data_IF_549318645084
#
_entry.id   IF_549318645084
#
_cell.length_a   1.000
_cell.length_b   1.000
_cell.length_c   1.000
_cell.angle_alpha   90.00
_cell.angle_beta   90.00
_cell.angle_gamma   90.00
#
_symmetry.space_group_name_H-M   'P 1'
#
loop_
_entity.id
_entity.type
_entity.pdbx_description
1 polymer ?
#
# COMPACT_ATOMS: atom_id res chain seq x y z
N UNK A 1 40.42 4.44 27.92
CA UNK A 1 39.72 5.30 27.50
C UNK A 1 38.59 5.57 26.68
N UNK A 2 37.53 6.10 27.71
CA UNK A 2 36.18 5.83 27.39
C UNK A 2 35.40 5.42 26.35
N UNK A 3 34.77 4.64 26.46
CA UNK A 3 33.86 4.40 25.65
C UNK A 3 32.11 5.11 25.63
N UNK A 4 31.91 5.78 24.68
CA UNK A 4 30.73 6.42 24.52
C UNK A 4 29.57 5.82 23.57
N UNK A 5 28.84 5.01 23.77
CA UNK A 5 27.29 4.74 23.30
C UNK A 5 26.56 5.60 22.79
N UNK A 6 26.54 6.29 21.51
CA UNK A 6 25.48 7.82 21.27
C UNK A 6 24.37 6.42 20.87
N UNK A 7 23.28 6.98 21.72
CA UNK A 7 21.54 6.13 21.53
C UNK A 7 21.37 7.17 20.58
N UNK A 8 20.35 6.84 19.53
CA UNK A 8 20.32 8.38 19.06
C UNK A 8 18.48 7.84 19.78
N UNK A 9 17.82 8.95 20.13
CA UNK A 9 15.99 9.39 20.44
C UNK A 9 15.73 9.33 19.10
N UNK A 10 14.79 8.13 19.57
CA UNK A 10 13.30 7.83 18.81
C UNK A 10 12.49 8.71 19.36
N UNK A 11 11.87 9.64 18.23
CA UNK A 11 10.88 10.74 18.12
C UNK A 11 9.66 10.37 18.16
N UNK A 12 8.87 9.91 18.91
CA UNK A 12 7.28 9.25 18.28
C UNK A 12 6.47 10.38 18.16
N UNK A 13 6.09 10.91 17.21
CA UNK A 13 5.47 12.05 16.20
C UNK A 13 3.83 11.65 16.84
N UNK A 14 3.32 12.06 17.58
CA UNK A 14 2.17 12.65 18.81
C UNK A 14 1.73 13.87 18.64
N UNK A 15 0.76 14.23 17.92
CA UNK A 15 0.57 15.64 18.29
C UNK A 15 -0.64 15.57 17.38
N UNK A 16 -2.35 15.69 17.77
CA UNK A 16 -3.48 16.25 17.04
C UNK A 16 -3.44 17.49 18.26
N UNK A 17 -3.57 18.76 17.50
CA UNK A 17 -3.60 20.40 17.38
C UNK A 17 -5.33 20.45 17.59
N UNK A 18 -5.60 20.90 18.38
CA UNK A 18 -7.32 21.46 19.08
C UNK A 18 -7.32 22.88 18.55
N UNK A 19 -7.56 23.49 17.26
CA UNK A 19 -8.22 24.27 16.99
C UNK A 19 -9.17 24.88 17.61
N UNK A 20 -9.34 25.72 18.55
CA UNK A 20 -10.61 26.32 19.48
C UNK A 20 -10.41 27.95 18.83
N UNK A 21 -11.94 27.95 17.97
CA UNK A 21 -11.75 29.42 17.65
C UNK A 21 -13.26 30.03 18.25
N UNK A 22 -13.43 31.63 19.06
CA UNK A 22 -13.92 31.81 19.75
C UNK A 22 -14.37 32.94 18.86
N UNK A 23 -15.85 32.88 18.40
CA UNK A 23 -16.78 34.00 18.07
C UNK A 23 -17.60 34.87 19.13
N UNK A 24 -17.04 35.62 18.81
CA UNK A 24 -17.91 37.00 19.31
C UNK A 24 -18.65 37.62 18.78
N UNK A 25 -20.00 37.89 18.84
CA UNK A 25 -20.79 38.75 18.19
C UNK A 25 -22.16 39.29 19.46
N UNK A 26 -21.63 40.29 19.56
CA UNK A 26 -22.95 40.79 20.37
C UNK A 26 -24.09 41.05 19.54
N UNK A 27 -25.26 41.14 20.13
CA UNK A 27 -26.98 41.51 19.20
C UNK A 27 -27.32 42.19 20.77
N UNK A 28 -27.36 43.63 20.78
CA UNK A 28 -28.35 44.46 21.22
C UNK A 28 -29.60 44.00 20.36
N UNK A 29 -30.95 44.10 21.63
CA UNK A 29 -31.83 43.32 21.34
C UNK A 29 -33.12 43.93 20.50
N UNK A 30 -34.58 43.52 20.57
CA UNK A 30 -35.68 43.86 20.97
C UNK A 30 -36.50 42.59 21.16
N UNK A 31 -37.40 43.22 21.77
CA UNK A 31 -38.25 42.14 22.33
C UNK A 31 -40.04 42.23 20.99
N UNK A 32 -39.39 40.77 20.90
CA UNK A 32 -41.04 40.58 19.96
C UNK A 32 -41.38 39.14 19.94
N UNK A 33 -42.79 38.79 21.15
CA UNK A 33 -42.91 37.62 20.26
C UNK A 33 -43.28 37.53 19.11
N UNK A 34 -43.12 36.55 18.48
CA UNK A 34 -43.31 36.36 16.81
C UNK A 34 -43.63 34.69 17.00
N UNK A 35 -44.60 33.63 17.24
CA UNK A 35 -45.13 32.47 17.05
C UNK A 35 -44.88 32.30 15.53
N UNK A 36 -44.40 30.54 15.64
CA UNK A 36 -44.75 29.89 14.05
C UNK A 36 -43.15 29.31 13.16
N UNK A 37 -43.23 28.43 13.44
CA UNK A 37 -42.05 27.89 12.57
C UNK A 37 -40.64 27.70 13.01
N UNK A 38 -40.79 27.08 13.80
CA UNK A 38 -38.70 26.32 14.24
C UNK A 38 -38.82 25.07 12.85
N UNK A 39 -38.78 25.33 11.77
CA UNK A 39 -37.91 24.55 10.75
C UNK A 39 -36.95 23.65 11.11
N UNK A 40 -37.41 22.39 11.50
CA UNK A 40 -36.37 21.29 11.77
C UNK A 40 -35.26 20.83 11.18
N UNK A 41 -33.89 21.50 11.96
CA UNK A 41 -32.96 20.75 11.36
C UNK A 41 -32.72 19.64 11.10
N UNK A 42 -32.52 18.82 9.70
CA UNK A 42 -32.01 17.62 9.90
C UNK A 42 -30.90 17.18 10.22
N UNK A 43 -30.53 16.54 11.54
CA UNK A 43 -29.94 16.39 12.58
C UNK A 43 -29.86 16.58 13.80
N UNK A 44 -31.08 16.76 14.30
CA UNK A 44 -31.22 16.94 16.03
C UNK A 44 -32.30 16.21 15.86
N UNK A 45 -32.16 14.44 16.30
CA UNK A 45 -33.45 13.72 16.81
C UNK A 45 -33.19 14.34 18.61
N UNK A 46 -33.93 14.60 19.60
CA UNK A 46 -34.14 14.35 20.95
C UNK A 46 -34.73 12.90 21.25
N UNK A 47 -33.98 12.06 20.12
CA UNK A 47 -34.75 10.78 20.68
C UNK A 47 -33.95 10.09 21.68
N UNK A 48 -34.40 9.45 22.45
CA UNK A 48 -34.57 8.50 23.38
C UNK A 48 -34.37 6.68 22.54
N UNK A 49 -33.50 7.20 21.77
CA UNK A 49 -33.62 5.95 20.52
C UNK A 49 -32.56 4.77 21.16
N UNK A 50 -34.02 3.52 21.20
CA UNK A 50 -33.24 1.96 21.63
C UNK A 50 -32.91 1.80 20.28
N UNK A 51 -32.94 2.36 18.79
CA UNK A 51 -32.58 1.68 17.92
C UNK A 51 -31.49 0.98 18.07
N UNK A 52 -30.65 -0.14 17.60
CA UNK A 52 -28.92 -0.44 17.58
C UNK A 52 -28.86 0.65 16.78
N UNK A 53 -27.37 1.44 16.65
CA UNK A 53 -26.85 1.57 15.68
C UNK A 53 -27.06 1.38 14.43
N UNK A 54 -27.62 2.04 13.21
CA UNK A 54 -27.10 1.14 11.99
C UNK A 54 -25.62 0.75 11.43
N UNK A 55 -25.94 -0.36 11.14
CA UNK A 55 -25.07 -1.29 10.43
C UNK A 55 -24.58 -2.27 11.77
N UNK A 56 -24.51 -3.43 11.04
CA UNK A 56 -24.06 -4.59 12.17
C UNK A 56 -22.41 -4.30 12.14
N UNK A 57 -22.01 -4.54 13.31
CA UNK A 57 -20.30 -4.50 13.62
C UNK A 57 -19.68 -4.70 11.94
N UNK A 58 -20.12 -6.58 11.80
CA UNK A 58 -19.95 -6.91 10.63
C UNK A 58 -19.92 -6.75 9.03
N UNK A 59 -20.36 -5.64 9.01
CA UNK A 59 -20.54 -5.36 7.85
C UNK A 59 -19.59 -4.18 7.62
N UNK A 60 -19.20 -3.35 8.81
CA UNK A 60 -17.91 -2.30 8.45
C UNK A 60 -16.84 -3.31 8.21
N UNK A 61 -16.39 -4.59 9.33
CA UNK A 61 -15.76 -5.08 9.35
C UNK A 61 -15.60 -6.33 7.69
N UNK A 62 -16.72 -6.16 7.41
CA UNK A 62 -16.42 -7.41 5.91
C UNK A 62 -16.00 -6.30 4.88
N UNK A 63 -16.64 -5.10 5.09
CA UNK A 63 -16.11 -3.41 3.95
C UNK A 63 -14.88 -3.38 4.50
N UNK A 64 -14.29 -3.19 5.10
CA UNK A 64 -12.77 -3.14 5.97
C UNK A 64 -11.86 -4.22 5.26
N UNK A 65 -12.09 -5.55 5.73
CA UNK A 65 -11.46 -6.59 4.96
C UNK A 65 -11.56 -6.32 3.40
N UNK A 66 -12.52 -6.22 2.62
CA UNK A 66 -12.78 -5.87 1.44
C UNK A 66 -11.96 -5.06 0.73
N UNK A 67 -11.53 -3.17 1.24
CA UNK A 67 -10.96 -2.67 1.09
C UNK A 67 -9.31 -2.91 1.13
N UNK A 68 -9.39 -3.23 2.00
CA UNK A 68 -7.27 -4.44 2.44
C UNK A 68 -7.22 -5.01 1.49
N UNK A 69 -7.83 -6.48 0.91
CA UNK A 69 -7.73 -7.11 -0.06
C UNK A 69 -7.89 -6.48 -1.64
N UNK A 70 -8.24 -5.14 -1.94
CA UNK A 70 -8.43 -4.68 -3.00
C UNK A 70 -7.20 -4.13 -3.20
N UNK A 71 -6.87 -3.21 -1.84
CA UNK A 71 -5.26 -2.74 -2.22
C UNK A 71 -4.32 -3.75 -2.38
N UNK A 72 -4.11 -4.95 -1.36
CA UNK A 72 -3.41 -5.71 -1.52
C UNK A 72 -3.00 -5.84 -3.40
N UNK A 73 -4.50 -6.50 -4.01
CA UNK A 73 -4.21 -7.10 -5.45
C UNK A 73 -3.96 -6.44 -5.87
N UNK A 74 -4.48 -4.86 -6.15
CA UNK A 74 -3.68 -3.69 -6.77
C UNK A 74 -2.24 -3.76 -6.90
N UNK A 75 -1.41 -3.71 -5.68
CA UNK A 75 -0.13 -3.80 -5.32
C UNK A 75 0.77 -5.24 -5.61
N UNK A 76 0.02 -6.28 -5.85
CA UNK A 76 0.46 -7.55 -6.41
C UNK A 76 0.15 -7.48 -7.75
N UNK A 77 -0.62 -6.98 -8.36
CA UNK A 77 -0.12 -6.59 -10.08
C UNK A 77 0.77 -5.53 -10.21
N UNK A 78 0.91 -4.55 -9.45
CA UNK A 78 2.29 -4.06 -10.26
C UNK A 78 3.60 -4.77 -9.89
N UNK A 79 3.80 -5.59 -8.73
CA UNK A 79 4.69 -6.17 -8.87
C UNK A 79 4.92 -7.18 -9.72
N UNK A 80 4.07 -7.89 -9.77
CA UNK A 80 3.47 -8.92 -11.55
C UNK A 80 4.49 -8.09 -12.02
N UNK A 81 3.99 -7.07 -13.22
CA UNK A 81 4.24 -6.42 -13.98
C UNK A 81 6.02 -5.87 -13.89
N UNK A 82 5.98 -5.75 -12.76
CA UNK A 82 7.42 -4.81 -12.53
C UNK A 82 8.58 -5.79 -12.59
N UNK A 83 8.57 -7.34 -12.21
CA UNK A 83 8.79 -8.70 -12.50
C UNK A 83 8.99 -8.70 -13.75
N UNK A 84 7.77 -9.16 -14.55
CA UNK A 84 7.71 -9.63 -15.75
C UNK A 84 8.42 -8.22 -16.70
N UNK A 85 8.02 -7.40 -16.20
CA UNK A 85 9.11 -6.39 -17.29
C UNK A 85 10.88 -6.46 -17.14
N UNK A 86 11.67 -6.81 -15.54
CA UNK A 86 12.54 -7.17 -15.40
C UNK A 86 12.85 -8.65 -15.69
N UNK A 87 12.58 -9.65 -15.82
CA UNK A 87 12.56 -11.30 -16.41
C UNK A 87 12.79 -10.60 -18.42
N UNK A 88 11.66 -9.97 -18.60
CA UNK A 88 11.71 -9.79 -20.34
C UNK A 88 13.33 -8.83 -20.50
N UNK A 89 13.48 -7.95 -19.94
CA UNK A 89 14.85 -7.12 -19.83
C UNK A 89 15.81 -8.33 -19.83
N UNK A 90 15.81 -8.87 -18.88
CA UNK A 90 17.02 -9.95 -18.69
C UNK A 90 17.40 -11.38 -19.68
N UNK A 91 15.93 -11.91 -19.88
CA UNK A 91 15.98 -12.80 -21.14
C UNK A 91 16.49 -11.90 -22.16
N UNK A 92 16.51 -10.58 -22.78
CA UNK A 92 17.15 -9.78 -23.88
C UNK A 92 18.46 -9.64 -23.58
N UNK A 93 18.81 -9.25 -22.38
CA UNK A 93 20.66 -9.13 -22.72
C UNK A 93 21.09 -10.48 -22.95
N UNK A 94 20.59 -11.84 -21.78
CA UNK A 94 21.06 -12.67 -21.95
C UNK A 94 21.31 -13.59 -23.07
N UNK A 95 20.66 -13.19 -24.33
CA UNK A 95 20.08 -13.57 -25.87
C UNK A 95 21.54 -12.64 -26.81
N UNK A 96 21.80 -11.18 -26.34
CA UNK A 96 22.44 -10.35 -26.53
C UNK A 96 24.04 -10.96 -25.85
N UNK A 97 24.48 -10.81 -24.80
CA UNK A 97 25.62 -11.38 -24.26
C UNK A 97 26.11 -12.96 -24.29
N UNK A 98 25.21 -14.03 -25.49
CA UNK A 98 25.41 -14.81 -24.97
C UNK A 98 27.03 -14.86 -25.94
N UNK A 99 27.93 -15.29 -25.09
CA UNK A 99 29.32 -15.28 -25.67
C UNK A 99 29.56 -16.39 -26.67
N UNK A 100 30.12 -15.72 -27.79
CA UNK A 100 30.76 -16.80 -28.71
C UNK A 100 31.91 -17.79 -28.37
N UNK A 101 30.57 -18.72 -28.05
CA UNK A 101 31.18 -20.10 -27.92
C UNK A 101 31.83 -20.67 -29.23
N UNK A 102 32.88 -21.03 -29.41
CA UNK A 102 33.56 -21.52 -30.36
C UNK A 102 32.75 -22.73 -30.81
N UNK A 103 31.83 -23.06 -31.66
CA UNK A 103 31.45 -24.54 -32.06
C UNK A 103 32.40 -25.05 -32.20
N UNK A 104 32.79 -26.44 -31.35
CA UNK A 104 34.42 -27.38 -31.29
C UNK A 104 34.15 -27.59 -32.43
N UNK A 105 35.68 -27.76 -33.54
CA UNK A 105 36.15 -29.02 -34.73
C UNK A 105 36.45 -29.63 -33.92
N UNK A 106 36.12 -31.27 -34.31
CA UNK A 106 36.71 -32.15 -34.22
C UNK A 106 37.94 -32.32 -34.93
N UNK A 107 39.03 -32.84 -34.76
CA UNK A 107 40.46 -33.06 -35.96
C UNK A 107 40.48 -34.53 -36.14
N UNK A 108 40.73 -34.80 -37.45
CA UNK A 108 40.91 -36.58 -37.36
C UNK A 108 41.74 -37.13 -36.81
N UNK A 109 42.61 -36.67 -35.91
CA UNK A 109 43.69 -37.33 -34.94
C UNK A 109 42.97 -37.74 -33.92
N UNK A 110 41.45 -37.38 -33.55
CA UNK A 110 40.24 -37.73 -32.41
C UNK A 110 39.83 -38.86 -33.31
N UNK A 111 39.75 -39.29 -34.47
CA UNK A 111 39.11 -40.36 -35.35
C UNK A 111 40.08 -41.57 -34.73
N UNK A 112 41.60 -41.36 -35.01
CA UNK A 112 42.70 -42.32 -34.93
C UNK A 112 43.05 -42.50 -33.54
N UNK A 113 42.44 -41.92 -32.59
CA UNK A 113 42.05 -42.88 -31.09
C UNK A 113 41.52 -43.89 -30.53
N UNK A 114 39.93 -44.00 -31.58
CA UNK A 114 39.44 -45.54 -31.99
C UNK A 114 39.83 -46.45 -32.46
N UNK A 115 39.75 -47.47 -31.99
CA UNK A 115 40.06 -48.97 -32.69
C UNK A 115 41.84 -49.20 -33.29
N UNK A 116 42.92 -48.71 -32.34
CA UNK A 116 43.77 -48.53 -32.29
C UNK A 116 44.58 -49.56 -31.98
N UNK A 117 43.66 -50.69 -31.67
CA UNK A 117 44.38 -52.24 -30.91
C UNK A 117 42.92 -52.73 -31.45
N UNK A 118 43.75 -54.52 -31.65
CA UNK A 118 42.28 -55.17 -31.56
C UNK A 118 42.27 -55.92 -30.59
N UNK A 119 41.07 -56.07 -30.38
CA UNK A 119 39.81 -56.41 -29.32
C UNK A 119 40.02 -58.43 -28.96
#
# INVERSE_FOLDING_TARGET
>A
MKLSVTTLPFVAASGWTKIEEKQQTQLVGVDDKSSLDTVGVPGLCPSSDKRAPPESLQEIAQFQKYQMEEKRARLNKQLRRNLDNTNATLAHTHKQQKPDIERGCIDDNFFSKFNTCSR
#
